data_IF_132433160887
#
_entry.id   IF_132433160887
#
_cell.length_a   1.000
_cell.length_b   1.000
_cell.length_c   1.000
_cell.angle_alpha   90.00
_cell.angle_beta   90.00
_cell.angle_gamma   90.00
#
_symmetry.space_group_name_H-M   'P 1'
#
loop_
_entity.id
_entity.type
_entity.pdbx_description
1 polymer ?
#
# COMPACT_ATOMS: atom_id res chain seq x y z
N UNK A 1 4.47 7.90 -3.40
CA UNK A 1 4.30 8.51 -4.56
C UNK A 1 2.94 7.89 -5.55
N UNK A 2 2.22 8.29 -5.09
CA UNK A 2 0.96 7.66 -6.01
C UNK A 2 -0.13 8.69 -7.02
N UNK A 3 0.82 9.33 -7.92
CA UNK A 3 0.12 10.03 -8.90
C UNK A 3 -0.46 8.95 -9.79
N UNK A 4 -2.50 9.47 -10.14
CA UNK A 4 -3.01 9.37 -10.50
C UNK A 4 -3.20 10.21 -11.84
N UNK A 5 -2.62 9.94 -12.99
CA UNK A 5 -3.24 10.70 -14.22
C UNK A 5 -4.42 10.52 -14.45
N UNK A 6 -5.25 11.89 -13.71
CA UNK A 6 -7.00 11.61 -14.75
C UNK A 6 -6.43 12.80 -16.13
N UNK A 7 -7.36 12.15 -17.34
CA UNK A 7 -7.25 13.17 -18.30
C UNK A 7 -8.22 14.75 -18.26
N UNK A 8 -8.39 15.13 -17.22
CA UNK A 8 -8.88 16.04 -17.48
C UNK A 8 -7.14 17.17 -16.81
N UNK A 9 -7.34 18.13 -17.69
CA UNK A 9 -5.83 18.96 -17.91
C UNK A 9 -5.53 20.17 -16.83
N UNK A 10 -6.10 20.25 -15.35
CA UNK A 10 -5.31 21.16 -14.33
C UNK A 10 -4.99 20.00 -13.53
N UNK A 11 -3.71 20.45 -13.42
CA UNK A 11 -2.44 20.32 -12.54
C UNK A 11 -3.03 20.66 -10.90
N UNK A 12 -3.48 19.44 -10.25
CA UNK A 12 -3.44 19.79 -8.51
C UNK A 12 -1.96 19.74 -8.30
N UNK A 13 -1.41 21.11 -7.83
CA UNK A 13 0.24 20.86 -7.03
C UNK A 13 -0.09 20.14 -5.86
N UNK A 14 0.03 19.10 -5.60
CA UNK A 14 -0.07 18.04 -4.73
C UNK A 14 1.14 18.04 -4.06
N UNK A 15 1.94 18.94 -4.01
CA UNK A 15 3.03 18.78 -2.69
C UNK A 15 2.53 18.58 -1.00
N UNK A 16 2.47 17.10 -0.85
CA UNK A 16 2.52 16.18 0.29
C UNK A 16 3.68 15.30 0.39
N UNK A 17 4.82 15.99 0.87
CA UNK A 17 5.86 15.29 2.14
C UNK A 17 4.84 14.46 2.35
N UNK A 18 5.70 13.19 2.77
CA UNK A 18 5.97 12.81 3.99
C UNK A 18 6.36 12.70 4.82
N UNK A 19 6.07 13.75 5.76
CA UNK A 19 7.05 14.84 6.95
C UNK A 19 6.60 13.59 7.47
N UNK A 20 8.01 12.55 8.00
CA UNK A 20 8.02 12.09 9.58
C UNK A 20 8.21 12.75 10.59
N UNK A 21 7.18 12.48 10.97
CA UNK A 21 6.74 13.65 12.35
C UNK A 21 7.69 12.67 13.37
N UNK A 22 8.55 13.03 13.86
CA UNK A 22 8.97 13.18 15.32
C UNK A 22 8.36 14.01 16.71
N UNK A 23 7.64 12.96 16.73
CA UNK A 23 7.05 13.28 17.93
C UNK A 23 7.27 12.87 18.97
N UNK A 24 7.71 13.79 19.99
CA UNK A 24 8.67 12.78 21.56
C UNK A 24 7.09 13.38 22.57
N UNK A 25 7.31 12.47 23.31
CA UNK A 25 6.51 12.03 25.06
C UNK A 25 5.04 11.76 24.70
N UNK A 26 5.10 10.36 25.43
CA UNK A 26 4.20 9.98 26.98
C UNK A 26 2.68 9.84 26.73
N UNK A 27 2.54 8.70 26.00
CA UNK A 27 1.92 8.14 27.35
C UNK A 27 1.78 6.50 26.93
N UNK A 28 1.99 5.61 28.26
CA UNK A 28 2.42 4.72 28.19
C UNK A 28 1.10 3.43 27.77
N UNK A 29 1.05 3.00 26.43
CA UNK A 29 0.66 1.87 25.71
C UNK A 29 1.47 0.71 25.08
N UNK A 30 1.85 -0.29 25.39
CA UNK A 30 2.77 -1.16 25.31
C UNK A 30 3.15 -1.66 23.56
N UNK A 31 4.21 -0.67 23.09
CA UNK A 31 4.47 -1.39 21.69
C UNK A 31 3.52 -2.21 20.62
N UNK A 32 2.49 -1.70 20.03
CA UNK A 32 1.67 -2.52 19.14
C UNK A 32 2.23 -2.53 17.84
N UNK A 33 3.03 -1.60 17.25
CA UNK A 33 3.44 -1.85 15.79
C UNK A 33 5.10 -1.10 15.48
N UNK A 34 5.81 -1.60 15.66
CA UNK A 34 7.19 -1.45 15.53
C UNK A 34 8.05 -2.28 14.32
N UNK A 35 8.93 -1.43 14.01
CA UNK A 35 9.61 -1.57 12.79
C UNK A 35 10.91 -0.96 13.08
N UNK A 36 12.08 -1.89 13.41
CA UNK A 36 13.37 -1.41 13.99
C UNK A 36 12.75 -0.22 15.42
N UNK A 37 13.89 0.56 15.08
CA UNK A 37 13.50 1.86 15.84
C UNK A 37 12.40 2.68 15.83
N UNK A 38 11.47 2.62 14.36
CA UNK A 38 10.12 2.90 14.36
C UNK A 38 8.71 2.40 14.88
N UNK A 39 7.89 3.54 15.09
CA UNK A 39 6.68 3.40 15.43
C UNK A 39 5.72 3.80 14.32
N UNK A 40 5.09 2.57 13.70
CA UNK A 40 4.07 3.14 13.00
C UNK A 40 2.36 3.58 13.12
N UNK A 41 2.16 4.73 13.23
CA UNK A 41 0.82 5.79 13.17
C UNK A 41 0.26 4.64 12.22
N UNK A 42 -0.73 3.45 12.98
CA UNK A 42 -2.12 2.68 12.02
C UNK A 42 -3.04 3.58 11.46
N UNK A 43 -3.93 4.66 12.78
CA UNK A 43 -4.73 5.21 12.50
C UNK A 43 -4.66 6.27 11.32
N UNK A 44 -3.80 6.94 11.62
CA UNK A 44 -2.99 8.03 10.23
C UNK A 44 -3.22 7.82 8.43
N UNK A 45 -2.54 6.68 8.98
CA UNK A 45 -2.62 5.76 7.78
C UNK A 45 -3.71 5.50 7.39
N UNK A 46 -4.95 4.90 8.17
CA UNK A 46 -5.82 4.19 7.47
C UNK A 46 -7.29 5.06 7.20
N UNK A 47 -7.14 6.31 7.76
CA UNK A 47 -7.72 7.46 7.23
C UNK A 47 -7.03 7.94 6.06
N UNK A 48 -5.99 7.97 5.28
CA UNK A 48 -5.49 8.39 4.21
C UNK A 48 -5.94 7.25 3.17
N UNK A 49 -5.79 5.75 3.49
CA UNK A 49 -5.38 4.56 2.77
C UNK A 49 -7.43 4.38 2.18
N UNK A 50 -7.97 4.06 3.66
CA UNK A 50 -9.03 3.35 3.23
C UNK A 50 -9.82 4.27 2.59
N UNK A 51 -10.39 5.16 2.15
CA UNK A 51 -11.37 5.64 1.18
C UNK A 51 -10.51 5.78 -0.03
N UNK A 52 -9.48 6.09 -0.26
CA UNK A 52 -8.72 5.31 -1.41
C UNK A 52 -9.09 4.23 -2.18
N UNK A 53 -8.99 3.59 -1.63
CA UNK A 53 -9.45 1.66 -1.96
C UNK A 53 -11.08 1.12 -2.07
N UNK A 54 -11.93 2.44 -1.12
CA UNK A 54 -13.14 1.50 -1.86
C UNK A 54 -13.68 2.19 -2.94
N UNK A 55 -13.28 2.94 -3.70
CA UNK A 55 -13.90 2.68 -5.04
C UNK A 55 -13.31 1.49 -5.69
N UNK A 56 -12.62 1.12 -5.67
CA UNK A 56 -11.96 -0.20 -6.29
C UNK A 56 -12.72 -1.56 -5.60
N UNK A 57 -13.19 -1.47 -4.35
CA UNK A 57 -13.83 -2.38 -3.97
C UNK A 57 -15.24 -2.51 -4.82
N UNK A 58 -15.74 -1.77 -5.58
CA UNK A 58 -17.06 -1.73 -6.00
C UNK A 58 -17.14 -2.63 -7.25
N UNK A 59 -17.71 -3.33 -7.53
CA UNK A 59 -17.90 -4.26 -9.03
C UNK A 59 -18.65 -3.76 -9.76
N UNK A 60 -19.46 -2.69 -9.39
CA UNK A 60 -20.67 -1.72 -10.35
C UNK A 60 -19.73 -0.34 -11.77
N UNK A 61 -18.06 -0.52 -11.45
CA UNK A 61 -17.38 0.35 -12.45
C UNK A 61 -17.82 -0.80 -13.79
N UNK A 62 -18.18 0.57 -14.64
CA UNK A 62 -18.19 -0.38 -16.26
C UNK A 62 -17.13 0.11 -17.08
N UNK A 63 -15.86 0.81 -15.95
CA UNK A 63 -14.46 1.12 -16.82
C UNK A 63 -13.78 0.11 -15.89
N UNK A 64 -12.35 -0.33 -16.68
CA UNK A 64 -11.67 -1.14 -16.45
C UNK A 64 -10.61 0.12 -15.45
N UNK A 65 -10.16 -0.16 -14.41
CA UNK A 65 -9.64 0.57 -13.28
C UNK A 65 -7.92 -0.16 -13.25
N UNK A 66 -7.11 1.35 -12.86
CA UNK A 66 -5.76 0.52 -12.26
C UNK A 66 -5.59 1.64 -10.71
N UNK A 67 -5.27 -0.10 -9.94
CA UNK A 67 -5.20 0.72 -8.41
C UNK A 67 -3.34 0.49 -8.67
N UNK A 68 -2.65 1.59 -7.82
CA UNK A 68 -1.24 1.22 -7.81
C UNK A 68 -0.83 1.12 -6.67
N UNK A 69 -0.20 0.67 -5.93
CA UNK A 69 0.32 0.94 -4.53
C UNK A 69 1.97 -0.23 -4.55
N UNK A 70 2.36 1.07 -3.88
CA UNK A 70 4.25 1.02 -3.79
C UNK A 70 4.01 1.62 -2.56
N UNK A 71 3.83 0.45 -0.84
CA UNK A 71 4.48 -0.75 -1.30
C UNK A 71 3.59 -1.55 -0.70
N UNK A 72 3.44 -2.84 -0.25
CA UNK A 72 2.40 -3.90 0.36
C UNK A 72 3.29 -5.08 1.42
N UNK A 73 4.35 -3.86 2.28
CA UNK A 73 4.96 -4.17 3.28
C UNK A 73 4.63 -4.91 4.83
N UNK A 74 5.26 -4.75 5.51
CA UNK A 74 5.26 -4.97 6.81
C UNK A 74 4.92 -4.22 7.84
N UNK A 75 5.09 -2.78 7.25
CA UNK A 75 4.36 -1.54 7.63
C UNK A 75 2.88 -1.44 7.95
N UNK A 76 2.20 -1.50 6.75
CA UNK A 76 1.04 -1.47 5.87
C UNK A 76 -0.04 -2.56 6.89
N UNK A 77 0.33 -3.69 6.40
CA UNK A 77 0.11 -4.96 6.91
C UNK A 77 0.00 -5.22 8.55
N UNK A 78 -0.21 -4.04 9.07
CA UNK A 78 -0.35 -4.17 10.58
C UNK A 78 -1.93 -3.44 10.64
N UNK A 79 -2.24 -3.19 9.50
CA UNK A 79 -3.65 -2.31 9.49
C UNK A 79 -4.31 -3.83 8.43
N UNK A 80 -5.30 -4.13 9.72
CA UNK A 80 -6.30 -5.15 9.44
C UNK A 80 -7.36 -4.70 8.45
N UNK A 81 -7.99 -3.49 8.44
CA UNK A 81 -8.66 -2.68 7.47
C UNK A 81 -8.19 -2.73 6.19
N UNK A 82 -6.88 -2.58 5.87
CA UNK A 82 -6.33 -2.36 5.04
C UNK A 82 -6.08 -3.57 3.90
N UNK A 83 -5.41 -4.17 4.98
CA UNK A 83 -4.82 -6.26 4.45
C UNK A 83 -6.83 -6.23 3.87
N UNK A 84 -7.14 -6.22 4.22
CA UNK A 84 -9.03 -6.76 3.50
C UNK A 84 -9.17 -6.01 2.27
N UNK A 85 -9.15 -4.67 1.97
CA UNK A 85 -9.50 -4.14 1.26
C UNK A 85 -8.53 -4.11 0.26
N UNK A 86 -7.01 -4.36 0.32
CA UNK A 86 -6.38 -5.15 -0.31
C UNK A 86 -6.70 -6.31 -1.24
N UNK A 87 -6.98 -7.81 -0.45
CA UNK A 87 -7.71 -8.71 -0.75
C UNK A 87 -9.02 -8.50 -2.06
N UNK A 88 -9.93 -7.67 -1.66
CA UNK A 88 -11.01 -7.35 -2.16
C UNK A 88 -10.77 -6.38 -3.32
N UNK A 89 -9.97 -5.50 -3.40
CA UNK A 89 -9.48 -4.50 -4.84
C UNK A 89 -8.87 -6.03 -5.69
N UNK A 90 -7.85 -6.64 -5.07
CA UNK A 90 -6.99 -8.33 -5.93
C UNK A 90 -8.28 -9.14 -6.52
N UNK A 91 -9.53 -8.98 -6.02
CA UNK A 91 -10.42 -10.09 -6.22
C UNK A 91 -11.32 -9.63 -6.71
N UNK A 92 -11.74 -8.14 -7.64
CA UNK A 92 -11.86 -7.68 -8.51
C UNK A 92 -11.00 -7.68 -9.69
N UNK A 93 -12.54 -8.45 -10.82
CA UNK A 93 -12.09 -8.52 -12.16
C UNK A 93 -11.84 -7.20 -12.70
N UNK A 94 -12.42 -6.00 -12.47
CA UNK A 94 -12.88 -4.61 -13.44
C UNK A 94 -11.34 -3.80 -12.77
N UNK A 95 -10.63 -4.41 -11.94
CA UNK A 95 -9.54 -3.59 -11.25
C UNK A 95 -8.15 -4.63 -11.86
N UNK A 96 -6.64 -3.69 -12.87
CA UNK A 96 -5.62 -3.95 -12.52
C UNK A 96 -5.35 -3.91 -11.32
N UNK A 97 -4.04 -4.05 -10.42
CA UNK A 97 -3.55 -4.18 -9.26
C UNK A 97 -2.20 -3.91 -9.65
N UNK A 98 -1.51 -2.87 -10.62
CA UNK A 98 -0.21 -2.57 -9.84
C UNK A 98 0.26 -2.20 -8.59
N UNK A 99 1.38 -3.09 -7.96
CA UNK A 99 2.31 -2.81 -6.73
C UNK A 99 3.50 -2.97 -6.63
N UNK A 100 4.34 -2.60 -5.46
CA UNK A 100 5.37 -3.30 -5.19
C UNK A 100 5.31 -4.73 -3.72
N UNK A 101 6.38 -5.39 -4.08
CA UNK A 101 6.15 -6.04 -2.50
C UNK A 101 7.73 -6.21 -1.93
N UNK A 102 8.03 -6.29 -0.99
CA UNK A 102 9.06 -6.26 -0.20
C UNK A 102 10.00 -7.48 -0.61
N UNK A 103 11.26 -7.78 -1.02
CA UNK A 103 11.49 -9.19 -1.20
C UNK A 103 12.16 -9.63 0.30
N UNK A 104 11.90 -10.65 0.33
CA UNK A 104 11.47 -11.49 1.55
C UNK A 104 13.16 -11.69 1.57
N UNK A 105 13.67 -10.47 2.93
CA UNK A 105 14.75 -10.19 3.05
C UNK A 105 14.85 -10.82 4.65
N UNK A 106 13.86 -12.12 4.87
CA UNK A 106 13.96 -12.36 6.76
C UNK A 106 12.60 -13.24 6.76
N UNK A 107 11.78 -12.62 8.19
CA UNK A 107 10.63 -12.96 8.59
C UNK A 107 9.40 -12.58 7.54
N UNK A 108 8.63 -14.37 7.06
CA UNK A 108 7.48 -14.03 5.77
C UNK A 108 6.56 -13.22 6.26
N UNK A 109 6.20 -12.26 5.46
CA UNK A 109 4.72 -11.68 5.66
C UNK A 109 3.31 -12.85 4.96
N UNK A 110 2.79 -13.57 5.70
CA UNK A 110 1.81 -14.36 5.50
C UNK A 110 0.83 -13.78 4.05
N UNK A 111 0.46 -12.37 3.90
CA UNK A 111 -0.47 -12.03 3.27
C UNK A 111 0.31 -11.86 1.82
N UNK A 112 1.68 -10.96 1.53
CA UNK A 112 2.31 -10.72 1.28
C UNK A 112 2.96 -12.35 0.37
N UNK A 113 3.17 -13.06 0.87
CA UNK A 113 3.50 -14.76 0.19
C UNK A 113 1.93 -15.39 -0.39
N UNK A 114 0.99 -15.07 0.08
CA UNK A 114 -0.72 -15.11 -0.46
C UNK A 114 -0.50 -14.51 -2.06
N UNK A 115 -0.22 -13.07 -1.90
CA UNK A 115 -0.51 -12.21 -3.08
C UNK A 115 0.70 -13.07 -4.21
N UNK A 116 1.76 -13.46 -3.81
CA UNK A 116 2.86 -14.08 -4.99
C UNK A 116 2.73 -15.35 -5.59
N UNK A 117 1.78 -16.48 -4.42
CA UNK A 117 1.35 -17.52 -5.09
C UNK A 117 -0.13 -17.74 -5.98
N UNK A 118 -0.69 -16.02 -6.26
CA UNK A 118 -1.58 -16.08 -7.03
C UNK A 118 -1.70 -16.49 -8.53
N UNK A 119 -2.35 -17.27 -8.99
CA UNK A 119 -2.14 -17.55 -10.36
C UNK A 119 -2.58 -16.06 -11.25
N UNK A 120 -3.28 -15.11 -10.82
CA UNK A 120 -3.73 -14.03 -11.75
C UNK A 120 -2.51 -13.15 -11.45
N UNK A 121 -1.40 -13.20 -10.91
CA UNK A 121 -0.67 -12.31 -10.31
C UNK A 121 0.96 -12.37 -11.36
N UNK A 122 1.31 -11.48 -11.85
CA UNK A 122 2.43 -11.54 -12.41
C UNK A 122 3.85 -11.05 -11.86
N UNK A 123 4.82 -11.31 -11.36
CA UNK A 123 5.67 -10.81 -10.97
C UNK A 123 7.25 -10.79 -11.73
N UNK A 124 7.31 -9.31 -11.48
CA UNK A 124 8.57 -8.93 -11.58
C UNK A 124 9.56 -8.26 -10.63
N UNK A 125 10.76 -9.33 -10.94
CA UNK A 125 11.79 -8.98 -10.00
C UNK A 125 12.78 -7.88 -10.65
N UNK A 126 12.75 -6.44 -9.77
CA UNK A 126 13.98 -5.33 -10.39
C UNK A 126 14.62 -5.14 -9.56
N UNK A 127 15.68 -5.68 -10.19
CA UNK A 127 17.21 -5.69 -9.45
C UNK A 127 17.78 -4.19 -9.34
N UNK A 128 19.20 -4.42 -8.49
CA UNK A 128 19.45 -3.01 -8.84
C UNK A 128 20.66 -2.66 -9.80
N UNK A 129 20.14 -1.81 -10.21
CA UNK A 129 20.91 -1.30 -11.37
C UNK A 129 22.20 -0.50 -11.05
N UNK A 130 23.87 -0.80 -11.14
CA UNK A 130 24.54 -0.02 -11.17
C UNK A 130 25.22 0.64 -12.25
N UNK A 131 24.99 1.93 -11.58
CA UNK A 131 25.46 3.23 -12.67
C UNK A 131 26.61 3.78 -12.06
N UNK A 132 27.90 3.60 -13.39
CA UNK A 132 28.87 4.40 -12.75
C UNK A 132 28.91 5.54 -13.46
#
# INVERSE_FOLDING_TARGET
MVDCLNEEGKVPEVRERLQVVVSGDANNDRCRHRVGQYVVDISSFEQLVLPLMDPFSSTKALNKRVCVIDEIGKMELFSQPFTSAVGKVLDNPSVVVLGTLPVSKGRLLPFVEEIRHRQDVKLFNVGAFLLI
#
